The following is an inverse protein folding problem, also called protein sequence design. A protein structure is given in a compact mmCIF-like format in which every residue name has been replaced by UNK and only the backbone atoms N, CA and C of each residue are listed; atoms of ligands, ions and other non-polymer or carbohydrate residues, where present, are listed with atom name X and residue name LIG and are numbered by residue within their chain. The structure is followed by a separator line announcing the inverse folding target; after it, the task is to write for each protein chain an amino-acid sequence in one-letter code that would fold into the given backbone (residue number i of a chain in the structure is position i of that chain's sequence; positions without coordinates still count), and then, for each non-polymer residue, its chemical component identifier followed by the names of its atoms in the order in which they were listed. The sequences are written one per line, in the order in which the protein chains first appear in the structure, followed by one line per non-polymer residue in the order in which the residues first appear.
data_IF_886023056673
#
_entry.id   IF_886023056673
#
_cell.length_a   1.000
_cell.length_b   1.000
_cell.length_c   1.000
_cell.angle_alpha   90.00
_cell.angle_beta   90.00
_cell.angle_gamma   90.00
#
_symmetry.space_group_name_H-M   'P 1'
#
loop_
_entity.id
_entity.type
_entity.pdbx_description
1 polymer ?
#
# COMPACT_ATOMS: atom_id res chain seq x y z
N UNK A 1 -41.96 -35.61 -32.40
CA UNK A 1 -40.86 -34.15 -32.45
C UNK A 1 -40.13 -34.61 -31.40
N UNK A 2 -38.75 -34.66 -31.33
CA UNK A 2 -37.59 -34.93 -30.34
C UNK A 2 -37.29 -33.13 -29.52
N UNK A 3 -37.59 -32.91 -28.42
CA UNK A 3 -37.07 -32.00 -28.16
C UNK A 3 -35.67 -31.71 -28.01
N UNK A 4 -34.96 -30.95 -28.58
CA UNK A 4 -33.71 -30.50 -28.55
C UNK A 4 -33.35 -29.85 -26.36
N UNK A 5 -32.63 -30.89 -26.24
CA UNK A 5 -31.63 -30.58 -25.04
C UNK A 5 -30.98 -29.61 -25.41
N UNK A 6 -30.93 -28.11 -24.89
CA UNK A 6 -30.06 -27.78 -24.72
C UNK A 6 -29.21 -27.51 -23.53
N UNK A 7 -27.49 -28.51 -24.13
CA UNK A 7 -26.54 -28.46 -23.18
C UNK A 7 -26.45 -27.13 -22.76
N UNK A 8 -27.04 -26.87 -21.31
CA UNK A 8 -25.86 -25.57 -20.50
C UNK A 8 -24.40 -26.34 -20.80
N UNK A 9 -23.71 -25.07 -21.46
CA UNK A 9 -22.18 -25.16 -21.35
C UNK A 9 -21.97 -24.98 -20.11
N UNK A 10 -20.84 -26.28 -19.58
CA UNK A 10 -20.53 -25.82 -18.14
C UNK A 10 -19.67 -24.63 -17.96
N UNK A 11 -20.10 -23.86 -17.03
CA UNK A 11 -19.49 -22.77 -16.62
C UNK A 11 -17.88 -23.28 -15.96
N UNK A 12 -16.99 -22.57 -17.06
CA UNK A 12 -15.16 -22.95 -16.61
C UNK A 12 -15.32 -22.49 -15.64
N UNK A 13 -14.46 -23.65 -14.81
CA UNK A 13 -13.80 -23.54 -13.33
C UNK A 13 -13.15 -21.87 -13.09
N UNK A 14 -13.22 -21.52 -11.74
CA UNK A 14 -12.87 -20.48 -11.55
C UNK A 14 -11.77 -20.28 -11.22
N UNK A 15 -10.91 -19.54 -11.86
CA UNK A 15 -9.23 -19.63 -12.04
C UNK A 15 -8.55 -19.18 -10.80
N UNK A 16 -7.57 -20.23 -10.13
CA UNK A 16 -6.69 -19.88 -8.91
C UNK A 16 -6.01 -18.79 -9.08
N UNK A 17 -5.91 -17.85 -8.36
CA UNK A 17 -5.41 -16.77 -8.31
C UNK A 17 -4.64 -16.71 -6.98
N UNK A 18 -3.43 -16.36 -7.50
CA UNK A 18 -1.85 -15.63 -5.67
C UNK A 18 -1.78 -14.65 -6.34
N UNK A 19 -2.12 -13.74 -4.81
CA UNK A 19 -1.99 -12.31 -4.94
C UNK A 19 -0.13 -11.79 -4.02
N UNK A 20 0.53 -10.88 -4.93
CA UNK A 20 2.04 -10.70 -3.55
C UNK A 20 2.06 -9.31 -4.11
N UNK A 21 1.71 -8.74 -3.20
CA UNK A 21 1.38 -7.31 -2.80
C UNK A 21 0.01 -6.96 -2.41
N UNK A 22 0.31 -6.19 -1.32
CA UNK A 22 -0.80 -5.54 -0.57
C UNK A 22 -1.58 -4.96 -1.47
N UNK A 23 -1.59 -3.93 -2.44
CA UNK A 23 -2.62 -3.22 -2.98
C UNK A 23 -3.05 -3.60 -4.23
N UNK A 24 -2.91 -4.75 -4.44
CA UNK A 24 -3.08 -5.68 -5.15
C UNK A 24 -4.25 -6.93 -5.26
N UNK A 25 -4.05 -7.37 -3.56
CA UNK A 25 -5.08 -8.40 -2.64
C UNK A 25 -6.47 -7.20 -2.51
N UNK A 26 -5.74 -6.03 -1.70
CA UNK A 26 -7.04 -4.96 -1.55
C UNK A 26 -7.86 -5.00 -3.10
N UNK A 27 -7.08 -4.39 -4.24
CA UNK A 27 -7.98 -4.64 -5.40
C UNK A 27 -8.87 -5.61 -5.56
N UNK A 28 -8.29 -6.85 -5.55
CA UNK A 28 -8.76 -7.97 -6.20
C UNK A 28 -10.32 -8.46 -5.18
N UNK A 29 -10.08 -8.12 -4.03
CA UNK A 29 -10.95 -7.72 -2.70
C UNK A 29 -12.36 -6.86 -3.48
N UNK A 30 -12.00 -6.05 -3.31
CA UNK A 30 -12.76 -4.42 -3.93
C UNK A 30 -13.56 -5.40 -5.31
N UNK A 31 -12.88 -6.40 -5.85
CA UNK A 31 -13.62 -6.31 -7.39
C UNK A 31 -14.56 -7.41 -7.30
N UNK A 32 -14.73 -7.83 -5.84
CA UNK A 32 -16.08 -9.29 -5.49
C UNK A 32 -15.18 -10.21 -4.70
N UNK A 33 -14.42 -9.80 -3.89
CA UNK A 33 -14.05 -11.01 -2.74
C UNK A 33 -12.92 -11.77 -3.17
N UNK A 34 -12.90 -12.89 -1.93
CA UNK A 34 -11.79 -13.70 -2.33
C UNK A 34 -12.25 -15.11 -3.16
N UNK A 35 -13.56 -14.83 -3.07
CA UNK A 35 -14.01 -16.18 -4.47
C UNK A 35 -15.26 -15.82 -5.11
N UNK A 36 -15.38 -16.04 -6.67
CA UNK A 36 -16.37 -15.67 -7.39
C UNK A 36 -16.38 -16.61 -8.55
N UNK A 37 -17.44 -16.59 -9.37
CA UNK A 37 -17.58 -17.50 -10.10
C UNK A 37 -16.63 -17.26 -11.71
N UNK A 38 -16.08 -16.32 -11.06
CA UNK A 38 -14.65 -15.80 -12.25
C UNK A 38 -13.15 -16.37 -11.71
N UNK A 39 -13.04 -16.33 -10.31
CA UNK A 39 -11.56 -16.29 -9.90
C UNK A 39 -11.79 -16.63 -8.01
N UNK A 40 -10.56 -17.48 -7.72
CA UNK A 40 -10.87 -18.00 -6.50
C UNK A 40 -9.07 -17.33 -5.83
N UNK A 41 -8.95 -16.23 -5.21
CA UNK A 41 -7.96 -16.18 -4.25
C UNK A 41 -7.15 -17.56 -3.52
N UNK A 42 -6.54 -17.94 -4.11
CA UNK A 42 -5.90 -19.09 -3.53
C UNK A 42 -4.27 -19.24 -2.33
N UNK A 43 -3.82 -17.74 -2.46
CA UNK A 43 -2.91 -17.56 -1.91
C UNK A 43 -2.33 -16.11 -1.74
N UNK A 44 -1.23 -15.76 -0.68
CA UNK A 44 -1.44 -14.39 -0.89
C UNK A 44 0.34 -14.17 0.31
N UNK A 45 0.97 -13.24 0.03
CA UNK A 45 2.00 -13.01 0.26
C UNK A 45 1.88 -12.10 1.53
N UNK A 46 2.93 -11.92 2.83
CA UNK A 46 2.62 -11.59 4.25
C UNK A 46 2.26 -10.12 4.30
N UNK A 47 2.67 -9.18 2.71
CA UNK A 47 1.73 -8.10 3.00
C UNK A 47 0.25 -7.71 3.17
N UNK A 48 0.25 -8.77 2.28
CA UNK A 48 -1.58 -8.97 2.11
C UNK A 48 -2.82 -8.95 3.71
N UNK A 49 -2.56 -7.91 4.23
CA UNK A 49 -3.16 -7.55 5.46
C UNK A 49 -4.55 -7.06 5.61
N UNK A 50 -5.40 -6.03 4.40
CA UNK A 50 -6.18 -5.83 4.66
C UNK A 50 -7.15 -6.29 3.16
N UNK A 51 -8.39 -6.61 3.08
CA UNK A 51 -9.28 -6.97 4.43
C UNK A 51 -8.74 -7.72 5.18
N UNK A 52 -9.38 -8.28 6.23
CA UNK A 52 -9.21 -9.17 7.45
C UNK A 52 -9.45 -10.76 6.70
N UNK A 53 -10.09 -10.75 5.72
CA UNK A 53 -10.09 -11.94 4.56
C UNK A 53 -8.95 -12.38 3.98
N UNK A 54 -8.38 -10.99 3.29
CA UNK A 54 -6.60 -11.39 3.00
C UNK A 54 -5.93 -12.16 4.31
N UNK A 55 -5.85 -11.87 5.14
CA UNK A 55 -4.78 -12.23 6.57
C UNK A 55 -5.25 -14.06 6.32
N UNK A 56 -6.27 -14.32 6.00
CA UNK A 56 -6.88 -15.95 6.35
C UNK A 56 -6.59 -16.73 5.38
N UNK A 57 -5.83 -16.15 3.90
CA UNK A 57 -5.67 -16.95 2.67
C UNK A 57 -4.00 -17.86 2.97
N UNK A 58 -3.80 -18.35 2.71
CA UNK A 58 -2.36 -19.15 2.58
C UNK A 58 -1.53 -18.30 2.35
N UNK A 59 -0.23 -18.18 3.14
CA UNK A 59 0.68 -17.22 2.88
C UNK A 59 1.63 -18.38 2.19
N UNK A 60 2.20 -17.33 0.95
CA UNK A 60 3.59 -18.06 0.57
C UNK A 60 4.62 -17.13 0.34
N UNK A 61 4.70 -16.26 1.69
CA UNK A 61 6.07 -15.92 2.33
C UNK A 61 5.94 -14.40 2.01
N UNK A 62 7.08 -13.63 2.22
CA UNK A 62 7.30 -12.18 2.11
C UNK A 62 7.76 -11.93 0.55
N UNK A 63 6.85 -10.92 0.38
CA UNK A 63 6.94 -10.53 -1.50
C UNK A 63 8.16 -10.67 -2.27
N UNK A 64 9.21 -9.86 -1.64
CA UNK A 64 10.41 -9.82 -1.87
C UNK A 64 11.69 -11.34 -1.58
N UNK A 65 11.12 -12.28 -1.13
CA UNK A 65 11.01 -12.89 -0.67
C UNK A 65 10.57 -14.80 -1.12
N UNK A 66 10.29 -14.71 -2.36
CA UNK A 66 9.06 -15.87 -2.54
C UNK A 66 10.26 -17.31 -2.67
N UNK A 67 9.41 -18.06 -2.81
CA UNK A 67 9.74 -19.64 -3.41
C UNK A 67 8.56 -19.78 -4.62
N UNK A 68 9.32 -20.81 -5.36
CA UNK A 68 8.44 -20.69 -6.89
C UNK A 68 7.79 -22.10 -6.07
N UNK A 69 8.47 -23.40 -5.08
CA UNK A 69 7.92 -24.07 -4.66
C UNK A 69 6.62 -23.88 -4.20
N UNK A 70 6.53 -22.68 -3.03
CA UNK A 70 5.56 -22.57 -2.05
C UNK A 70 4.51 -21.90 -3.08
N UNK A 71 4.98 -21.21 -4.21
CA UNK A 71 3.62 -20.76 -5.30
C UNK A 71 3.28 -21.51 -5.81
N UNK A 72 3.65 -22.52 -6.48
CA UNK A 72 3.52 -23.86 -7.38
C UNK A 72 2.64 -25.12 -6.39
N UNK A 73 2.55 -25.11 -4.95
CA UNK A 73 2.29 -25.92 -4.44
C UNK A 73 0.49 -25.58 -4.48
N UNK A 74 0.30 -24.18 -4.14
CA UNK A 74 -1.08 -23.56 -4.24
C UNK A 74 -2.00 -23.90 -5.63
N UNK A 75 -0.92 -24.58 -7.05
CA UNK A 75 -1.63 -24.45 -8.23
C UNK A 75 -2.26 -23.69 -8.72
N UNK A 76 -1.66 -22.52 -8.72
CA UNK A 76 -2.68 -21.73 -9.49
C UNK A 76 -2.14 -21.28 -10.35
N UNK A 77 -3.72 -20.65 -11.47
CA UNK A 77 -3.55 -20.41 -12.84
C UNK A 77 -3.18 -19.45 -13.31
N UNK A 78 -3.26 -18.14 -12.19
CA UNK A 78 -2.71 -17.06 -12.47
C UNK A 78 -1.87 -16.48 -11.44
N UNK A 79 -0.87 -15.24 -11.14
CA UNK A 79 -0.52 -14.60 -10.04
C UNK A 79 -0.39 -13.21 -10.67
N UNK A 80 -0.73 -12.70 -9.46
CA UNK A 80 -0.57 -11.16 -9.74
C UNK A 80 0.20 -10.25 -8.78
N UNK A 81 1.19 -9.69 -9.22
CA UNK A 81 2.15 -9.71 -8.50
C UNK A 81 2.62 -8.03 -8.92
N UNK A 82 3.17 -7.55 -7.97
CA UNK A 82 4.00 -6.34 -7.47
C UNK A 82 4.93 -6.67 -8.53
N UNK A 83 5.75 -5.09 -9.08
CA UNK A 83 6.64 -5.23 -9.39
C UNK A 83 8.03 -5.39 -8.74
N UNK A 84 7.59 -5.38 -7.49
CA UNK A 84 8.89 -5.72 -6.70
C UNK A 84 8.49 -7.14 -5.91
N UNK A 85 8.34 -8.09 -6.52
CA UNK A 85 8.21 -9.42 -6.02
C UNK A 85 8.84 -10.36 -6.76
N UNK A 86 9.56 -10.86 -5.94
CA UNK A 86 10.70 -11.46 -6.07
C UNK A 86 11.02 -12.50 -4.99
N UNK A 87 12.82 -13.40 -5.28
CA UNK A 87 13.84 -13.07 -6.44
C UNK A 87 13.34 -13.38 -7.66
N UNK A 88 13.42 -12.45 -8.50
CA UNK A 88 13.45 -12.86 -10.11
C UNK A 88 13.35 -14.22 -10.82
N UNK A 89 14.28 -15.43 -10.19
CA UNK A 89 14.23 -16.18 -10.30
C UNK A 89 13.00 -17.05 -10.11
N UNK A 90 12.77 -17.32 -8.69
CA UNK A 90 11.66 -17.46 -8.55
C UNK A 90 9.98 -17.00 -9.61
N UNK A 91 9.94 -15.98 -9.57
CA UNK A 91 9.14 -15.35 -10.72
C UNK A 91 9.55 -16.17 -12.20
N UNK A 92 10.52 -16.40 -12.65
CA UNK A 92 10.87 -17.37 -13.78
C UNK A 92 10.42 -18.61 -13.86
N UNK A 93 10.59 -19.53 -12.89
CA UNK A 93 10.55 -20.76 -12.50
C UNK A 93 9.10 -20.70 -12.55
N UNK A 94 7.92 -19.88 -11.86
CA UNK A 94 6.72 -19.62 -11.92
C UNK A 94 6.52 -19.89 -13.74
N UNK A 95 6.87 -18.68 -14.09
CA UNK A 95 6.22 -18.33 -15.59
C UNK A 95 6.57 -20.06 -16.61
N UNK A 96 7.94 -20.59 -16.36
CA UNK A 96 8.53 -21.65 -16.97
C UNK A 96 7.53 -22.94 -16.30
N UNK A 97 6.82 -23.01 -15.40
CA UNK A 97 6.02 -23.54 -15.36
C UNK A 97 4.54 -23.69 -15.77
N UNK A 98 3.97 -22.74 -16.33
CA UNK A 98 3.01 -22.57 -17.76
C UNK A 98 2.08 -21.42 -16.61
N UNK A 99 2.57 -20.91 -15.59
CA UNK A 99 1.77 -20.07 -14.49
C UNK A 99 1.87 -18.85 -15.37
N UNK A 100 0.66 -18.11 -15.40
CA UNK A 100 0.36 -16.25 -16.23
C UNK A 100 0.74 -15.52 -14.65
N UNK A 101 1.81 -14.87 -14.85
CA UNK A 101 1.93 -13.74 -14.17
C UNK A 101 1.66 -12.31 -14.64
N UNK A 102 0.98 -11.60 -14.47
CA UNK A 102 0.76 -10.09 -14.72
C UNK A 102 1.35 -9.53 -13.34
N UNK A 103 1.94 -8.63 -13.82
CA UNK A 103 3.18 -7.76 -12.98
C UNK A 103 2.55 -6.56 -13.43
N UNK A 104 2.15 -5.69 -12.14
CA UNK A 104 2.08 -4.50 -12.04
C UNK A 104 3.23 -3.32 -11.48
N UNK A 105 3.03 -1.88 -11.95
CA UNK A 105 3.94 -1.03 -11.28
C UNK A 105 3.79 -0.23 -10.16
N UNK A 106 4.60 -0.24 -9.55
CA UNK A 106 4.67 0.37 -7.94
C UNK A 106 5.19 1.64 -7.98
N UNK A 107 4.55 2.86 -9.51
CA UNK A 107 4.34 4.23 -8.94
C UNK A 107 3.77 4.41 -7.46
N UNK A 108 4.34 5.39 -6.93
CA UNK A 108 3.30 5.90 -5.76
C UNK A 108 2.41 7.22 -6.54
N UNK A 109 1.37 7.09 -7.38
CA UNK A 109 0.80 8.36 -7.86
C UNK A 109 -0.36 7.48 -7.92
N UNK A 110 -1.40 8.46 -8.17
CA UNK A 110 -3.06 8.36 -8.39
C UNK A 110 -2.75 7.18 -9.70
N UNK A 111 -2.50 7.66 -11.02
CA UNK A 111 -2.58 7.26 -12.29
C UNK A 111 -2.20 5.31 -11.90
N UNK A 112 -1.10 5.08 -11.09
CA UNK A 112 -0.49 3.68 -10.42
C UNK A 112 -1.73 2.74 -9.99
N UNK A 113 -2.37 3.55 -9.34
CA UNK A 113 -3.82 2.63 -8.60
C UNK A 113 -4.89 3.13 -9.77
N UNK A 114 -5.15 3.78 -10.55
CA UNK A 114 -6.16 3.56 -11.46
C UNK A 114 -5.72 2.59 -12.23
N UNK A 115 -4.49 1.93 -13.09
CA UNK A 115 -3.84 1.13 -13.75
C UNK A 115 -4.16 -0.22 -12.87
N UNK A 116 -3.56 -0.54 -11.35
CA UNK A 116 -3.74 -1.36 -10.84
C UNK A 116 -5.42 -1.77 -11.06
N UNK A 117 -6.89 -1.04 -10.79
CA UNK A 117 -7.76 -1.45 -10.61
C UNK A 117 -8.41 -1.90 -11.90
N UNK A 118 -7.86 -1.19 -12.84
CA UNK A 118 -8.21 -1.59 -14.30
C UNK A 118 -7.71 -2.62 -14.69
N UNK A 119 -6.24 -3.34 -14.72
CA UNK A 119 -5.11 -4.35 -15.05
C UNK A 119 -5.99 -5.12 -13.86
N UNK A 120 -5.63 -5.35 -12.87
CA UNK A 120 -6.35 -6.43 -12.30
C UNK A 120 -7.87 -6.97 -12.12
N UNK A 121 -8.56 -5.66 -13.01
CA UNK A 121 -10.46 -6.25 -12.67
C UNK A 121 -10.51 -7.14 -14.58
N UNK A 122 -9.19 -6.87 -15.48
CA UNK A 122 -9.24 -7.09 -16.81
C UNK A 122 -8.27 -8.27 -16.70
N UNK A 123 -7.17 -8.84 -15.62
CA UNK A 123 -6.93 -10.26 -15.32
C UNK A 123 -7.48 -10.85 -14.70
N UNK A 124 -8.81 -10.73 -13.80
CA UNK A 124 -9.58 -11.72 -13.25
C UNK A 124 -10.96 -11.66 -13.91
N UNK A 125 -10.67 -10.90 -14.97
CA UNK A 125 -12.24 -10.69 -15.98
C UNK A 125 -13.09 -10.53 -15.54
N UNK A 126 -13.25 -9.46 -15.02
CA UNK A 126 -14.85 -8.36 -13.82
C UNK A 126 -14.25 -7.22 -14.37
N UNK A 127 -14.54 -6.58 -16.06
CA UNK A 127 -14.03 -5.45 -16.23
C UNK A 127 -15.15 -4.79 -15.94
N UNK A 128 -16.95 -4.87 -15.62
CA UNK A 128 -17.53 -4.23 -14.96
C UNK A 128 -17.65 -3.78 -13.84
N UNK A 129 -16.91 -4.52 -12.86
CA UNK A 129 -16.70 -4.46 -11.47
C UNK A 129 -15.87 -3.35 -11.28
N UNK A 130 -14.76 -3.62 -12.15
CA UNK A 130 -13.77 -3.01 -12.10
C UNK A 130 -14.07 -1.56 -12.91
N UNK A 131 -14.53 -1.15 -13.62
CA UNK A 131 -15.46 0.10 -14.05
C UNK A 131 -15.87 0.56 -12.69
N UNK A 132 -17.00 0.32 -12.36
CA UNK A 132 -17.52 0.44 -10.88
C UNK A 132 -16.47 1.03 -9.95
N UNK A 133 -15.45 0.14 -9.50
CA UNK A 133 -14.81 0.50 -8.87
C UNK A 133 -13.59 1.91 -9.01
N UNK A 134 -13.06 1.70 -9.85
CA UNK A 134 -12.68 3.15 -10.82
C UNK A 134 -13.88 4.25 -10.60
N UNK A 135 -14.61 4.65 -10.84
CA UNK A 135 -15.26 5.10 -10.56
C UNK A 135 -15.74 5.52 -9.67
N UNK A 136 -15.85 4.54 -8.14
CA UNK A 136 -15.74 5.53 -7.51
C UNK A 136 -14.90 5.61 -6.57
N UNK A 137 -13.42 5.15 -6.88
CA UNK A 137 -12.41 5.93 -6.74
C UNK A 137 -11.96 6.72 -7.22
N UNK A 138 -12.27 7.27 -8.50
CA UNK A 138 -12.40 8.59 -9.04
C UNK A 138 -13.03 9.69 -8.33
N UNK A 139 -14.80 9.77 -7.62
CA UNK A 139 -15.24 10.40 -6.84
C UNK A 139 -14.38 10.64 -5.96
N UNK A 140 -13.84 9.50 -4.79
CA UNK A 140 -13.79 9.69 -3.67
C UNK A 140 -12.32 10.37 -3.57
N UNK A 141 -11.71 10.10 -4.46
CA UNK A 141 -10.19 11.17 -4.85
C UNK A 141 -10.68 12.24 -5.23
N UNK A 142 -11.25 12.80 -5.91
CA UNK A 142 -11.69 14.45 -5.97
C UNK A 142 -12.11 14.92 -4.48
N UNK A 143 -12.89 14.05 -4.07
CA UNK A 143 -13.43 14.58 -2.81
C UNK A 143 -12.61 14.99 -1.95
N UNK A 144 -11.43 13.79 -1.60
CA UNK A 144 -10.29 14.08 -1.02
C UNK A 144 -9.30 15.06 -1.20
N UNK A 145 -9.34 15.46 -2.06
CA UNK A 145 -8.13 16.85 -2.95
C UNK A 145 -9.25 17.90 -2.68
N UNK A 146 -10.43 18.29 -2.57
CA UNK A 146 -10.87 19.43 -2.23
C UNK A 146 -10.87 18.95 -0.44
N UNK A 147 -11.10 18.15 0.09
CA UNK A 147 -11.54 17.92 1.70
C UNK A 147 -9.59 18.60 2.01
N UNK A 148 -8.70 18.42 1.57
CA UNK A 148 -7.25 18.98 1.73
C UNK A 148 -6.75 20.52 1.27
N UNK A 149 -7.31 20.78 0.48
CA UNK A 149 -7.68 22.21 0.02
C UNK A 149 -8.13 23.52 0.71
N UNK A 150 -9.22 22.36 1.10
CA UNK A 150 -10.50 23.38 1.93
C UNK A 150 -9.88 23.81 3.31
N UNK A 151 -8.99 23.31 3.82
CA UNK A 151 -8.46 23.23 4.71
C UNK A 151 -6.98 23.64 5.60
N UNK A 152 -6.37 24.37 4.35
CA UNK A 152 -5.02 25.01 3.98
C UNK A 152 -5.59 26.42 4.29
N UNK A 153 -5.20 27.16 5.28
CA UNK A 153 -5.33 28.61 5.09
C UNK A 153 -4.51 29.36 4.11
N UNK A 154 -4.94 30.13 3.48
CA UNK A 154 -4.20 31.02 2.03
C UNK A 154 -2.99 31.42 3.18
N UNK A 155 -1.87 30.96 2.48
CA UNK A 155 -0.61 31.73 2.94
C UNK A 155 0.07 31.18 4.50
N UNK A 156 -0.05 30.32 5.16
CA UNK A 156 0.30 29.45 5.47
C UNK A 156 1.25 28.11 4.95
N UNK A 157 2.48 28.08 5.61
CA UNK A 157 3.40 27.18 5.06
C UNK A 157 2.68 25.58 4.95
N UNK A 158 2.86 24.82 4.72
CA UNK A 158 2.52 23.61 4.53
C UNK A 158 3.40 22.76 6.13
N UNK A 159 2.58 21.96 6.94
CA UNK A 159 3.65 21.05 7.81
C UNK A 159 4.35 20.72 7.43
N UNK A 160 5.81 20.70 8.14
CA UNK A 160 6.85 19.99 8.08
C UNK A 160 6.70 18.43 8.82
N UNK A 161 7.09 17.38 7.68
CA UNK A 161 6.64 15.86 8.07
C UNK A 161 7.96 14.93 8.14
N UNK A 162 8.50 14.29 9.28
CA UNK A 162 9.47 13.35 9.05
C UNK A 162 8.69 12.01 8.92
N UNK A 163 8.87 11.13 7.74
CA UNK A 163 7.81 9.88 7.90
C UNK A 163 9.46 8.64 8.48
N UNK A 164 9.41 8.55 9.33
CA UNK A 164 10.22 6.99 10.36
C UNK A 164 9.82 5.61 9.73
N UNK A 165 10.53 5.47 8.77
CA UNK A 165 10.43 4.00 8.31
C UNK A 165 11.48 3.01 9.63
N UNK A 166 11.08 2.15 10.93
CA UNK A 166 11.79 1.61 11.91
C UNK A 166 11.30 0.03 11.41
N UNK A 167 12.56 -0.64 11.01
CA UNK A 167 12.88 -1.95 10.63
C UNK A 167 13.14 -2.84 11.56
N UNK A 168 13.29 -3.79 11.97
CA UNK A 168 14.10 -4.66 13.20
C UNK A 168 16.13 -3.87 13.11
N UNK A 169 16.21 -3.20 13.58
CA UNK A 169 18.08 -2.64 13.77
C UNK A 169 18.00 -1.56 13.74
N UNK A 170 19.36 -0.97 14.56
CA UNK A 170 19.90 -0.09 15.62
C UNK A 170 19.96 1.29 15.19
N UNK A 171 19.10 1.85 13.54
CA UNK A 171 19.27 2.86 12.97
C UNK A 171 18.07 3.06 12.21
N UNK A 172 17.47 4.14 12.78
CA UNK A 172 16.13 4.36 12.21
C UNK A 172 16.33 4.79 10.46
N UNK A 173 15.66 4.01 9.43
CA UNK A 173 15.31 5.01 8.43
C UNK A 173 14.48 5.81 8.11
N UNK A 174 14.58 7.06 7.25
CA UNK A 174 13.67 8.10 6.83
C UNK A 174 13.43 7.99 5.87
N UNK A 175 12.00 8.73 5.00
CA UNK A 175 11.83 9.01 3.28
C UNK A 175 12.28 10.01 2.98
N UNK A 176 13.33 10.06 2.35
CA UNK A 176 13.61 10.88 1.03
C UNK A 176 12.09 10.77 -0.39
N UNK A 177 12.40 11.71 -0.96
CA UNK A 177 11.86 11.95 -2.54
C UNK A 177 11.70 10.34 -3.52
N UNK A 178 10.72 10.69 -3.84
CA UNK A 178 10.17 9.17 -4.35
C UNK A 178 9.69 7.94 -3.83
N UNK A 179 9.48 8.43 -2.45
CA UNK A 179 8.90 6.98 -1.88
C UNK A 179 7.27 6.99 -1.48
N UNK A 180 6.35 6.38 -1.43
CA UNK A 180 5.03 6.25 -1.04
C UNK A 180 4.68 7.49 0.15
N UNK A 181 5.88 7.48 1.03
CA UNK A 181 5.92 8.24 2.32
C UNK A 181 5.61 9.89 1.69
N UNK A 182 6.70 10.35 0.70
CA UNK A 182 6.77 11.22 0.40
C UNK A 182 5.17 11.92 -0.07
N UNK A 183 5.06 10.48 -1.10
CA UNK A 183 3.93 11.17 -2.14
C UNK A 183 2.46 11.21 -1.00
N UNK A 184 2.23 10.82 0.46
CA UNK A 184 1.55 10.84 0.97
C UNK A 184 1.76 11.81 1.61
N UNK A 185 2.80 12.06 2.09
CA UNK A 185 2.82 13.43 2.84
C UNK A 185 1.77 14.65 1.92
N UNK A 186 2.84 14.80 0.52
CA UNK A 186 2.34 15.67 -0.26
C UNK A 186 0.94 16.13 -0.70
N UNK A 187 0.62 14.27 -0.45
CA UNK A 187 -1.00 14.20 -0.85
C UNK A 187 -1.80 14.99 0.47
N UNK A 188 -1.59 14.57 1.56
CA UNK A 188 -2.16 15.23 2.79
C UNK A 188 -2.31 16.81 3.40
N UNK A 189 -1.19 17.22 2.19
CA UNK A 189 -1.17 18.95 2.16
C UNK A 189 0.31 19.22 2.99
N UNK A 190 0.99 18.28 3.06
CA UNK A 190 2.04 18.57 4.16
C UNK A 190 2.94 18.60 2.98
N UNK A 191 4.27 19.00 3.50
CA UNK A 191 5.92 19.15 2.91
C UNK A 191 6.49 18.10 3.02
N UNK A 192 7.07 17.15 2.97
CA UNK A 192 8.31 16.14 3.51
C UNK A 192 9.55 16.89 4.36
N UNK A 193 9.74 16.28 5.23
CA UNK A 193 11.06 16.86 5.84
C UNK A 193 12.06 16.86 5.47
N UNK A 194 12.27 15.76 4.95
CA UNK A 194 13.74 14.80 3.86
C UNK A 194 13.74 15.28 2.87
N UNK A 195 14.13 16.15 2.13
CA UNK A 195 14.55 16.64 0.99
C UNK A 195 16.00 16.52 0.49
N UNK A 196 16.49 16.66 -1.10
CA UNK A 196 17.95 16.15 -1.68
C UNK A 196 18.39 15.24 -1.50
N UNK A 197 17.38 14.08 -1.38
CA UNK A 197 17.56 12.66 -1.83
C UNK A 197 16.37 11.83 -2.09
N UNK A 198 16.59 10.64 -2.87
CA UNK A 198 16.05 9.79 -2.80
C UNK A 198 15.66 8.28 -2.03
N UNK A 199 14.63 8.17 -2.29
CA UNK A 199 14.33 6.50 -1.45
C UNK A 199 14.48 6.90 0.39
N UNK A 200 14.99 5.64 1.08
CA UNK A 200 15.42 5.71 2.15
C UNK A 200 17.20 6.11 2.49
N UNK A 201 17.12 6.66 3.36
CA UNK A 201 18.60 6.64 4.16
C UNK A 201 18.46 6.64 5.91
N UNK A 202 19.70 6.16 6.28
CA UNK A 202 19.77 6.00 7.92
C UNK A 202 19.36 8.39 8.33
N UNK A 203 18.85 7.95 9.12
CA UNK A 203 18.42 9.11 9.97
C UNK A 203 20.17 9.71 10.94
N UNK A 204 20.16 10.53 10.69
CA UNK A 204 21.29 11.30 12.35
C UNK A 204 20.75 12.41 12.63
N UNK A 205 21.40 12.32 13.54
CA UNK A 205 20.99 13.64 14.49
C UNK A 205 21.10 14.98 13.89
N UNK A 206 22.14 15.32 13.23
CA UNK A 206 22.38 16.55 12.57
C UNK A 206 20.83 17.13 11.20
N UNK A 207 20.99 15.24 10.23
CA UNK A 207 19.59 15.98 9.36
C UNK A 207 18.67 15.40 10.38
N UNK A 208 17.95 15.25 11.22
CA UNK A 208 17.24 15.44 12.38
C UNK A 208 16.87 16.89 12.32
N UNK A 209 17.71 17.71 12.97
CA UNK A 209 17.86 19.22 13.61
C UNK A 209 18.01 19.84 12.71
N UNK A 210 18.61 19.81 11.03
CA UNK A 210 18.69 20.46 9.95
C UNK A 210 16.98 20.44 9.37
N UNK A 211 16.25 19.25 9.69
CA UNK A 211 14.98 19.21 8.93
C UNK A 211 13.64 19.85 10.01
N UNK A 212 13.70 19.88 11.11
CA UNK A 212 13.44 20.41 12.22
C UNK A 212 11.89 20.48 12.21
N UNK A 213 11.35 19.36 12.04
CA UNK A 213 9.81 18.25 11.86
C UNK A 213 9.06 18.56 12.52
N UNK A 214 7.60 19.45 12.43
CA UNK A 214 6.40 19.66 13.03
C UNK A 214 5.92 18.51 13.60
N UNK A 215 5.58 17.28 12.79
CA UNK A 215 5.11 15.94 13.38
C UNK A 215 6.13 14.44 12.80
N UNK A 216 6.04 14.05 13.19
CA UNK A 216 7.07 12.74 13.13
C UNK A 216 5.79 11.75 12.52
N UNK A 217 5.76 11.26 11.44
CA UNK A 217 5.08 10.26 11.16
C UNK A 217 5.36 8.40 10.96
N UNK A 218 4.71 7.64 11.26
CA UNK A 218 5.64 6.35 11.11
C UNK A 218 4.17 5.14 10.92
N UNK A 219 4.69 3.82 10.66
CA UNK A 219 3.42 3.00 10.93
C UNK A 219 3.13 2.77 12.25
N UNK A 220 2.03 1.99 12.38
CA UNK A 220 1.55 1.35 13.61
C UNK A 220 2.66 0.19 14.19
N UNK A 221 2.67 -0.43 12.92
CA UNK A 221 3.95 -1.47 13.00
C UNK A 221 5.20 -1.24 13.32
N UNK A 222 5.68 0.04 12.78
CA UNK A 222 7.25 0.33 13.16
C UNK A 222 7.33 1.27 14.57
N UNK A 223 6.04 1.86 14.85
CA UNK A 223 5.94 2.45 16.27
C UNK A 223 5.55 1.27 17.37
N UNK A 224 5.08 0.04 17.24
CA UNK A 224 5.32 -0.96 17.94
C UNK A 224 6.35 -1.53 18.08
N UNK A 225 6.70 -1.56 16.86
CA UNK A 225 8.31 -1.98 16.90
C UNK A 225 9.57 -1.24 17.83
N UNK A 226 9.58 0.19 18.03
CA UNK A 226 10.18 1.17 18.81
C UNK A 226 9.89 0.77 20.14
N UNK A 227 8.83 0.28 20.56
CA UNK A 227 8.28 0.35 21.94
C UNK A 227 7.34 1.35 22.24
N UNK A 228 6.92 2.01 21.37
CA UNK A 228 5.74 3.03 21.30
C UNK A 228 6.22 4.78 21.23
N UNK A 229 5.13 5.45 21.17
CA UNK A 229 5.23 7.22 21.46
C UNK A 229 6.95 7.58 22.23
N UNK A 230 6.62 7.07 23.55
CA UNK A 230 8.11 7.34 24.32
C UNK A 230 8.82 7.47 23.73
N UNK A 231 9.16 5.96 23.39
CA UNK A 231 10.31 5.10 23.47
C UNK A 231 10.70 6.15 21.60
N UNK A 232 10.26 6.44 20.67
CA UNK A 232 10.69 6.63 19.42
C UNK A 232 10.99 8.54 19.86
N UNK A 233 10.41 9.23 20.70
CA UNK A 233 10.46 10.29 20.91
C UNK A 233 11.81 10.35 21.80
N UNK A 234 12.18 9.31 22.67
CA UNK A 234 13.55 9.27 23.17
C UNK A 234 14.61 9.07 22.47
N UNK A 235 14.71 9.16 21.36
CA UNK A 235 15.45 8.66 20.13
C UNK A 235 16.49 9.66 20.00
N UNK A 236 17.86 9.99 20.33
CA UNK A 236 18.80 10.77 20.32
C UNK A 236 18.14 12.06 18.74
N UNK A 237 18.30 13.31 19.68
CA UNK A 237 17.85 14.60 18.35
C UNK A 237 16.00 14.66 18.31
N UNK A 238 15.80 13.89 18.53
CA UNK A 238 13.97 14.20 18.69
C UNK A 238 13.85 15.13 19.65
N UNK A 239 13.93 15.18 21.07
CA UNK A 239 13.78 16.36 21.84
C UNK A 239 14.21 17.31 21.70
N UNK A 240 15.04 18.08 20.71
CA UNK A 240 14.97 19.40 20.19
C UNK A 240 14.44 19.46 18.80
N UNK A 241 14.02 18.77 18.16
CA UNK A 241 12.54 19.31 17.39
C UNK A 241 11.70 19.47 17.74
N UNK A 242 10.69 20.90 16.66
CA UNK A 242 9.20 20.68 17.40
C UNK A 242 8.69 19.87 17.72
N UNK A 243 8.77 18.66 16.82
CA UNK A 243 7.89 17.43 16.99
C UNK A 243 7.95 16.51 18.51
N UNK A 244 9.33 16.44 18.71
CA UNK A 244 9.93 16.84 19.61
C UNK A 244 9.33 16.81 21.32
N UNK A 245 9.58 18.07 20.91
CA UNK A 245 9.30 19.19 22.60
C UNK A 245 7.30 19.01 22.59
N UNK A 246 6.54 19.13 21.46
CA UNK A 246 5.16 18.69 21.02
C UNK A 246 4.87 17.65 21.39
N UNK A 247 5.52 16.57 21.67
CA UNK A 247 5.19 15.45 21.13
C UNK A 247 4.39 15.00 20.12
N UNK A 248 4.52 15.17 18.95
CA UNK A 248 3.98 15.44 17.85
C UNK A 248 4.14 14.12 17.09
N UNK A 249 2.99 12.80 17.09
CA UNK A 249 3.77 11.63 16.78
C UNK A 249 2.10 11.33 16.12
N UNK A 250 1.79 10.98 14.86
CA UNK A 250 1.16 10.41 13.82
C UNK A 250 1.38 9.30 13.26
N UNK A 251 0.67 8.32 13.75
CA UNK A 251 1.08 6.45 13.23
C UNK A 251 -0.27 6.25 11.94
N UNK A 252 -0.04 5.26 11.44
CA UNK A 252 -1.25 4.19 10.84
C UNK A 252 -0.66 3.40 10.26
N UNK A 253 -1.89 2.42 9.94
CA UNK A 253 -1.57 0.81 9.44
C UNK A 253 -0.86 1.15 8.51
N UNK A 254 0.41 0.49 7.89
CA UNK A 254 1.48 0.45 6.96
C UNK A 254 0.99 0.49 5.58
N UNK A 255 0.25 -0.90 5.49
CA UNK A 255 -0.81 -1.10 4.29
C UNK A 255 -1.68 0.25 3.71
N UNK A 256 -2.48 0.85 4.73
CA UNK A 256 -3.48 2.14 4.37
C UNK A 256 -2.49 3.20 3.90
N UNK A 257 -1.46 3.26 4.95
CA UNK A 257 -0.43 4.70 4.30
C UNK A 257 0.21 4.55 3.40
N UNK A 258 1.29 3.19 3.05
CA UNK A 258 2.01 3.46 1.86
C UNK A 258 1.60 2.48 0.42
N UNK A 259 0.39 1.92 0.85
CA UNK A 259 -0.04 0.47 -0.27
C UNK A 259 -0.15 1.06 -1.49
N UNK A 260 -0.93 2.49 -1.44
CA UNK A 260 -1.24 3.01 -3.09
C UNK A 260 -2.44 1.74 -3.72
N UNK A 261 -3.53 1.84 -3.22
CA UNK A 261 -4.53 1.00 -3.13
C UNK A 261 -6.01 1.72 -3.33
N UNK A 262 -6.99 1.03 -3.57
CA UNK A 262 -8.53 1.49 -3.87
C UNK A 262 -8.30 2.72 -2.59
N UNK A 263 -8.71 2.51 -1.84
CA UNK A 263 -8.30 2.70 -0.28
C UNK A 263 -7.71 4.36 0.06
N UNK A 264 -6.69 5.09 -0.92
CA UNK A 264 -5.97 5.74 -1.33
C UNK A 264 -6.80 7.11 -0.93
N UNK A 265 -7.62 7.23 -1.69
CA UNK A 265 -8.34 8.83 -0.96
C UNK A 265 -8.70 8.57 0.59
N UNK A 266 -9.57 7.81 1.00
CA UNK A 266 -9.65 7.41 2.62
C UNK A 266 -8.78 7.52 3.54
N UNK A 267 -6.88 6.93 3.08
CA UNK A 267 -5.90 7.24 3.50
C UNK A 267 -5.00 8.43 3.58
N UNK A 268 -5.61 9.62 2.43
CA UNK A 268 -4.96 10.92 2.34
C UNK A 268 -5.69 11.69 3.33
N UNK A 269 -7.46 11.43 3.44
CA UNK A 269 -8.07 12.38 4.40
C UNK A 269 -8.18 12.25 5.71
N UNK A 270 -7.34 10.85 5.89
CA UNK A 270 -7.31 10.42 6.91
C UNK A 270 -6.06 11.15 7.85
N UNK A 271 -5.10 10.61 6.82
CA UNK A 271 -3.42 11.42 6.95
C UNK A 271 -3.65 13.06 7.34
N UNK A 272 -4.18 13.83 6.41
CA UNK A 272 -4.76 15.18 6.43
C UNK A 272 -5.43 15.26 7.99
N UNK A 273 -6.08 15.01 8.79
CA UNK A 273 -6.76 14.94 9.47
C UNK A 273 -5.79 15.11 10.86
N UNK A 274 -5.59 13.84 11.08
CA UNK A 274 -4.42 13.48 12.03
C UNK A 274 -3.15 14.16 12.07
N UNK A 275 -2.63 14.78 10.65
CA UNK A 275 -1.94 15.90 10.96
C UNK A 275 -2.39 17.21 11.57
N UNK A 276 -3.29 17.76 11.23
CA UNK A 276 -4.46 18.85 11.32
C UNK A 276 -4.65 18.59 12.84
N UNK A 277 -5.10 17.22 13.53
CA UNK A 277 -5.28 17.54 14.88
C UNK A 277 -4.22 17.39 15.38
N UNK A 278 -2.56 16.95 15.20
CA UNK A 278 -1.66 17.29 16.18
C UNK A 278 -1.27 18.02 16.04
N UNK A 279 -1.38 19.04 15.42
CA UNK A 279 -1.22 20.59 14.89
C UNK A 279 -1.74 21.60 16.08
N UNK A 280 -3.00 21.31 16.19
CA UNK A 280 -3.97 21.93 16.98
C UNK A 280 -3.55 22.21 18.33
#
# INVERSE_FOLDING_TARGET
MPGGAFAQGAAAAPKRVIVIGGALAETAFALGGAETPRYRLVGADTTCTYPDAAKRLPKVGYQRALSAEGLLSLRPDLVLASAEAGPPTAIAQVKGAGVTVTTFDERHDVESVRAKITGVAQALDVRDAGAALLQRFDRDWQAARDAVAARVPGGAQPPCVLFVLNHTGTQALVAGQRTAADAMIRYAGARNAMQGFDHYKPLTTEALAAAAPDVVLISDEGLAAVGGHAALLATPGFGATPAGRARRVVSLDALFLLGFGPRLPLAVTTLHRRLSDALA
#
